data_IF_630301532323
#
_entry.id   IF_630301532323
#
_cell.length_a   1.000
_cell.length_b   1.000
_cell.length_c   1.000
_cell.angle_alpha   90.00
_cell.angle_beta   90.00
_cell.angle_gamma   90.00
#
_symmetry.space_group_name_H-M   'P 1'
#
loop_
_entity.id
_entity.type
_entity.pdbx_description
1 polymer ?
#
# COMPACT_ATOMS: atom_id res chain seq x y z
N UNK A 1 -14.21 -38.39 -29.50
CA UNK A 1 -13.24 -37.37 -28.62
C UNK A 1 -14.35 -36.98 -28.32
N UNK A 2 -14.33 -36.35 -26.93
CA UNK A 2 -15.71 -35.63 -26.52
C UNK A 2 -14.87 -34.07 -26.70
N UNK A 3 -15.33 -33.20 -27.32
CA UNK A 3 -15.20 -31.93 -27.42
C UNK A 3 -14.48 -31.22 -25.64
N UNK A 4 -13.97 -30.55 -25.32
CA UNK A 4 -13.72 -29.85 -23.80
C UNK A 4 -14.74 -29.00 -23.96
N UNK A 5 -15.72 -29.26 -22.85
CA UNK A 5 -16.83 -28.50 -22.10
C UNK A 5 -15.63 -26.70 -22.16
N UNK A 6 -16.27 -25.38 -22.65
CA UNK A 6 -16.06 -24.37 -22.20
C UNK A 6 -16.11 -24.61 -20.36
N UNK A 7 -14.82 -24.34 -19.62
CA UNK A 7 -14.69 -23.85 -18.47
C UNK A 7 -15.78 -23.01 -18.33
N UNK A 8 -16.63 -22.75 -17.03
CA UNK A 8 -17.91 -22.10 -16.69
C UNK A 8 -16.40 -20.63 -16.19
N UNK A 9 -16.60 -19.39 -16.93
CA UNK A 9 -15.90 -18.13 -16.73
C UNK A 9 -16.16 -18.11 -14.99
N UNK A 10 -15.41 -17.88 -14.33
CA UNK A 10 -15.64 -18.16 -12.54
C UNK A 10 -16.76 -16.43 -12.28
N UNK A 11 -17.59 -16.37 -12.40
CA UNK A 11 -18.18 -15.19 -11.91
C UNK A 11 -17.08 -14.04 -10.72
N UNK A 12 -16.60 -13.27 -11.38
CA UNK A 12 -15.73 -12.37 -10.56
C UNK A 12 -16.83 -12.05 -9.35
N UNK A 13 -16.92 -12.37 -8.10
CA UNK A 13 -17.98 -11.95 -7.11
C UNK A 13 -17.04 -10.37 -6.51
N UNK A 14 -17.93 -9.94 -5.96
CA UNK A 14 -17.98 -8.49 -5.77
C UNK A 14 -17.56 -7.87 -4.69
N UNK A 15 -16.79 -8.95 -3.66
CA UNK A 15 -15.49 -8.31 -3.01
C UNK A 15 -13.87 -8.49 -4.01
N UNK A 16 -14.18 -9.21 -5.01
CA UNK A 16 -12.75 -9.34 -5.63
C UNK A 16 -12.74 -8.33 -6.01
N UNK A 17 -13.18 -7.65 -6.75
CA UNK A 17 -13.57 -6.61 -7.59
C UNK A 17 -13.44 -5.46 -6.73
N UNK A 18 -13.77 -5.49 -5.33
CA UNK A 18 -13.78 -4.03 -4.48
C UNK A 18 -12.07 -4.05 -4.29
N UNK A 19 -11.53 -5.83 -3.57
CA UNK A 19 -10.13 -5.89 -3.26
C UNK A 19 -9.18 -5.05 -4.30
N UNK A 20 -9.53 -5.46 -5.51
CA UNK A 20 -8.51 -4.99 -6.92
C UNK A 20 -8.72 -3.66 -6.73
N UNK A 21 -9.95 -2.73 -7.26
CA UNK A 21 -10.46 -1.76 -6.88
C UNK A 21 -9.42 -0.83 -6.15
N UNK A 22 -9.91 -1.44 -4.77
CA UNK A 22 -9.12 -0.52 -4.06
C UNK A 22 -7.56 -0.75 -3.45
N UNK A 23 -7.18 -1.49 -3.54
CA UNK A 23 -5.50 -1.88 -4.17
C UNK A 23 -4.86 -1.13 -5.52
N UNK A 24 -5.62 -1.03 -6.62
CA UNK A 24 -5.48 -0.01 -7.45
C UNK A 24 -5.33 1.40 -7.24
N UNK A 25 -6.56 2.07 -6.48
CA UNK A 25 -6.73 2.89 -5.96
C UNK A 25 -5.15 3.40 -4.75
N UNK A 26 -4.18 2.47 -4.17
CA UNK A 26 -3.72 2.31 -3.38
C UNK A 26 -1.94 2.53 -3.78
N UNK A 27 -2.24 1.90 -5.22
CA UNK A 27 -0.51 1.89 -6.15
C UNK A 27 -0.66 2.81 -6.87
N UNK A 28 -2.23 3.91 -7.37
CA UNK A 28 -2.06 5.07 -8.02
C UNK A 28 -1.61 6.29 -6.30
N UNK A 29 -2.34 6.03 -5.27
CA UNK A 29 -1.97 7.06 -4.56
C UNK A 29 -0.42 6.72 -4.24
N UNK A 30 0.16 6.32 -3.83
CA UNK A 30 1.27 6.15 -3.60
C UNK A 30 2.78 6.73 -4.73
N UNK A 31 1.79 6.27 -6.12
CA UNK A 31 2.45 6.73 -7.09
C UNK A 31 2.88 7.90 -7.52
N UNK A 32 1.86 8.80 -6.72
CA UNK A 32 1.79 10.25 -7.28
C UNK A 32 2.78 10.94 -6.57
N UNK A 33 3.79 11.51 -7.17
CA UNK A 33 4.96 12.31 -6.54
C UNK A 33 4.33 13.74 -5.40
N UNK A 34 4.59 14.02 -4.48
CA UNK A 34 3.92 15.04 -3.98
C UNK A 34 3.80 14.86 -2.11
N UNK A 35 4.15 13.50 -1.93
CA UNK A 35 4.55 13.24 -0.53
C UNK A 35 6.29 14.20 -0.27
N UNK A 36 6.29 14.16 1.04
CA UNK A 36 7.36 15.03 1.39
C UNK A 36 8.94 14.02 1.53
N UNK A 37 8.90 12.82 0.67
CA UNK A 37 10.00 12.21 0.20
C UNK A 37 9.77 12.56 -1.49
N UNK A 38 9.32 12.82 -2.21
CA UNK A 38 9.12 13.28 -3.43
C UNK A 38 10.00 14.66 -3.54
N UNK A 39 10.13 15.75 -2.38
CA UNK A 39 10.67 16.92 -2.27
C UNK A 39 12.21 16.35 -1.65
N UNK A 40 12.51 15.91 -0.59
CA UNK A 40 13.70 15.01 -0.42
C UNK A 40 14.49 14.41 -1.73
N UNK A 41 13.35 13.58 -2.20
CA UNK A 41 14.25 12.65 -3.44
C UNK A 41 14.58 13.89 -4.60
N UNK A 42 13.66 14.88 -5.06
CA UNK A 42 14.11 16.05 -5.96
C UNK A 42 15.25 16.94 -5.42
N UNK A 43 15.39 16.83 -4.15
CA UNK A 43 16.14 17.99 -3.71
C UNK A 43 17.65 16.84 -3.89
N UNK A 44 17.40 15.98 -3.26
CA UNK A 44 18.97 14.83 -3.60
C UNK A 44 18.90 14.91 -4.89
N UNK A 45 18.13 14.76 -6.29
CA UNK A 45 18.96 14.97 -7.47
C UNK A 45 19.04 15.95 -7.64
N UNK A 46 18.40 16.81 -8.02
CA UNK A 46 19.21 18.89 -7.87
C UNK A 46 20.56 19.03 -7.17
N UNK A 47 20.89 18.60 -6.38
CA UNK A 47 22.17 18.10 -5.59
C UNK A 47 22.92 17.13 -6.41
N UNK A 48 22.94 15.98 -6.81
CA UNK A 48 23.71 14.90 -7.48
C UNK A 48 24.10 15.58 -8.97
N UNK A 49 22.88 16.34 -9.19
CA UNK A 49 23.08 17.24 -10.84
C UNK A 49 24.44 18.42 -10.86
N UNK A 50 23.82 18.81 -9.53
CA UNK A 50 24.70 20.41 -8.99
C UNK A 50 25.78 20.27 -8.56
N UNK A 51 26.37 19.02 -7.98
CA UNK A 51 27.51 18.64 -7.30
C UNK A 51 28.30 17.54 -8.04
N UNK A 52 29.61 17.53 -8.97
CA UNK A 52 30.54 16.30 -9.02
C UNK A 52 30.97 16.07 -8.08
N UNK A 53 31.02 15.11 -7.15
CA UNK A 53 31.80 14.80 -6.35
C UNK A 53 31.74 14.91 -4.71
N UNK A 54 30.81 16.17 -4.30
CA UNK A 54 30.81 16.53 -2.68
C UNK A 54 29.63 16.27 -2.04
N UNK A 55 29.77 15.71 -1.04
CA UNK A 55 28.65 15.40 -0.34
C UNK A 55 27.77 16.93 0.00
N UNK A 56 26.49 16.66 -0.30
CA UNK A 56 25.52 18.29 0.11
C UNK A 56 26.09 18.43 1.47
N UNK A 57 25.86 19.70 1.36
CA UNK A 57 26.20 20.97 2.59
C UNK A 57 25.44 20.31 4.12
N UNK A 58 26.26 20.76 5.02
CA UNK A 58 25.17 19.98 5.82
C UNK A 58 24.26 21.18 6.44
N UNK A 59 23.56 21.95 5.98
CA UNK A 59 22.57 23.09 6.37
C UNK A 59 21.17 21.54 5.69
N UNK A 60 21.11 20.59 4.85
CA UNK A 60 20.28 19.89 4.09
C UNK A 60 20.32 18.74 5.34
N UNK A 61 21.26 18.74 6.52
CA UNK A 61 20.99 17.80 7.48
C UNK A 61 20.93 18.16 8.74
N UNK A 62 21.03 19.77 8.34
CA UNK A 62 20.24 20.18 10.17
C UNK A 62 19.04 20.57 10.31
N UNK A 63 18.26 20.25 9.34
CA UNK A 63 16.59 19.98 9.91
C UNK A 63 16.59 18.19 9.73
N UNK A 64 17.30 18.07 9.62
CA UNK A 64 16.99 16.14 9.99
C UNK A 64 17.30 16.17 11.08
N UNK A 65 16.39 15.83 12.10
CA UNK A 65 16.00 14.88 13.13
C UNK A 65 16.60 13.54 13.12
N UNK A 66 17.07 13.36 14.09
CA UNK A 66 18.17 12.13 14.06
C UNK A 66 16.99 10.79 13.95
N UNK A 67 15.87 11.20 13.69
CA UNK A 67 14.75 10.27 13.31
C UNK A 67 14.40 10.26 11.92
N UNK A 68 15.32 10.91 11.38
CA UNK A 68 14.38 11.19 9.75
C UNK A 68 15.48 10.63 9.00
N UNK A 69 14.28 9.33 8.34
CA UNK A 69 14.79 8.04 7.73
C UNK A 69 15.74 8.71 6.48
N UNK A 70 16.54 8.03 5.60
CA UNK A 70 16.78 8.40 4.84
C UNK A 70 15.78 8.88 3.07
N UNK A 71 15.83 9.24 2.21
CA UNK A 71 14.73 8.21 1.00
C UNK A 71 15.09 7.31 0.45
N UNK A 72 15.92 6.73 0.45
CA UNK A 72 15.90 5.30 0.86
C UNK A 72 15.51 3.99 1.57
N UNK A 73 14.82 4.92 2.65
CA UNK A 73 14.05 4.03 3.94
C UNK A 73 12.65 3.96 2.99
N UNK A 74 12.11 4.71 2.14
CA UNK A 74 10.74 4.39 1.22
C UNK A 74 10.82 3.49 0.65
N UNK A 75 12.50 3.20 0.01
CA UNK A 75 12.28 1.75 -0.95
C UNK A 75 11.52 0.53 -0.10
N UNK A 76 11.75 0.49 1.29
CA UNK A 76 10.95 -0.79 1.50
C UNK A 76 9.41 -0.74 1.36
N UNK A 77 9.03 -0.11 0.47
CA UNK A 77 7.36 -0.25 0.38
C UNK A 77 7.12 -1.00 -0.85
N UNK A 78 8.30 -1.22 -2.12
CA UNK A 78 8.42 -1.28 -2.98
C UNK A 78 7.86 -3.43 -2.89
N UNK A 79 8.80 -3.99 -1.70
CA UNK A 79 8.69 -5.47 -1.63
C UNK A 79 7.81 -5.67 -0.78
N UNK A 80 6.83 -5.04 -0.01
CA UNK A 80 6.13 -4.65 0.77
C UNK A 80 4.58 -4.42 -0.29
N UNK A 81 4.66 -3.68 -0.86
CA UNK A 81 3.26 -3.54 -2.15
C UNK A 81 3.42 -4.74 -3.09
N UNK A 82 4.54 -5.54 -3.36
CA UNK A 82 4.43 -6.32 -4.40
C UNK A 82 4.58 -7.63 -3.23
N UNK A 83 4.30 -8.17 -2.28
CA UNK A 83 4.02 -9.03 -1.14
C UNK A 83 2.78 -9.31 -0.94
N UNK A 84 1.87 -7.66 -0.67
CA UNK A 84 0.64 -7.67 -0.79
C UNK A 84 -0.31 -7.81 -2.02
N UNK A 85 0.69 -7.94 -2.99
CA UNK A 85 -0.30 -7.91 -4.52
C UNK A 85 -0.42 -9.59 -4.30
N UNK A 86 0.86 -10.08 -4.35
CA UNK A 86 1.18 -11.61 -4.57
C UNK A 86 0.01 -12.46 -3.44
N UNK A 87 0.08 -12.13 -2.15
CA UNK A 87 -0.48 -12.69 -1.00
C UNK A 87 -2.06 -12.79 -1.83
N UNK A 88 -2.55 -11.15 -1.54
CA UNK A 88 -3.92 -10.86 -1.66
C UNK A 88 -4.52 -11.08 -3.09
N UNK A 89 -3.98 -11.01 -4.24
CA UNK A 89 -4.30 -10.70 -5.74
C UNK A 89 -4.41 -12.04 -6.30
N UNK A 90 -2.77 -12.92 -5.48
CA UNK A 90 -2.72 -13.82 -6.10
C UNK A 90 -3.67 -14.80 -5.41
N UNK A 91 -4.11 -14.48 -3.99
CA UNK A 91 -5.38 -15.58 -3.69
C UNK A 91 -6.29 -15.54 -3.92
N UNK A 92 -6.86 -14.27 -4.48
CA UNK A 92 -8.49 -13.82 -4.92
C UNK A 92 -8.56 -14.87 -6.51
N UNK A 93 -7.48 -14.23 -7.77
CA UNK A 93 -7.07 -14.54 -8.61
C UNK A 93 -7.00 -16.08 -8.90
N UNK A 94 -5.87 -16.58 -8.12
CA UNK A 94 -5.63 -18.01 -8.29
C UNK A 94 -5.95 -18.96 -7.71
N UNK A 95 -7.05 -18.86 -6.47
CA UNK A 95 -7.25 -19.90 -5.61
C UNK A 95 -8.73 -20.66 -6.42
N UNK A 96 -9.21 -19.72 -7.01
CA UNK A 96 -10.75 -20.43 -7.84
C UNK A 96 -10.00 -21.38 -8.62
N UNK A 97 -8.74 -21.59 -9.08
CA UNK A 97 -8.34 -22.98 -10.04
C UNK A 97 -8.22 -24.01 -8.85
N UNK A 98 -8.00 -23.67 -7.87
CA UNK A 98 -8.07 -24.71 -6.69
C UNK A 98 -9.17 -25.42 -6.25
N UNK A 99 -10.74 -24.98 -6.62
CA UNK A 99 -11.77 -25.26 -6.39
C UNK A 99 -11.82 -25.63 -4.85
N UNK A 100 -10.95 -24.69 -3.90
CA UNK A 100 -10.93 -24.47 -2.78
C UNK A 100 -11.69 -23.70 -2.21
N UNK A 101 -13.69 -23.86 -1.89
CA UNK A 101 -15.06 -22.78 -1.39
C UNK A 101 -14.35 -22.68 -0.06
N UNK A 102 -13.74 -23.46 1.02
CA UNK A 102 -13.68 -22.74 2.09
C UNK A 102 -12.89 -21.86 1.79
N UNK A 103 -11.50 -21.60 1.80
CA UNK A 103 -10.48 -20.62 1.41
C UNK A 103 -11.06 -19.18 0.50
N UNK A 104 -11.65 -19.52 -0.76
CA UNK A 104 -12.73 -18.87 -0.74
C UNK A 104 -13.70 -17.93 0.02
N UNK A 105 -14.33 -19.04 1.00
CA UNK A 105 -14.45 -17.75 1.75
C UNK A 105 -14.21 -17.37 2.75
N UNK A 106 -13.16 -17.47 3.83
CA UNK A 106 -12.24 -16.91 4.10
C UNK A 106 -11.58 -15.76 3.48
N UNK A 107 -11.25 -15.88 2.24
CA UNK A 107 -10.50 -14.35 1.58
C UNK A 107 -11.86 -13.52 1.59
N UNK A 108 -13.01 -14.53 1.37
CA UNK A 108 -14.66 -12.78 1.29
C UNK A 108 -14.70 -12.39 2.57
N UNK A 109 -14.45 -13.19 3.62
CA UNK A 109 -14.94 -12.36 5.00
C UNK A 109 -14.09 -11.75 5.32
N UNK A 110 -12.75 -11.90 5.17
CA UNK A 110 -11.49 -11.37 5.24
C UNK A 110 -11.51 -9.82 4.53
N UNK A 111 -11.82 -10.32 3.33
CA UNK A 111 -11.84 -8.87 1.73
C UNK A 111 -12.20 -7.48 2.93
N UNK A 112 -13.51 -7.04 4.00
CA UNK A 112 -13.40 -5.67 4.08
C UNK A 112 -12.29 -5.27 4.66
N UNK A 113 -11.79 -5.75 5.52
CA UNK A 113 -10.25 -5.13 6.35
C UNK A 113 -9.24 -5.00 5.28
N UNK A 114 -9.06 -6.22 4.14
CA UNK A 114 -7.98 -6.22 3.27
C UNK A 114 -8.35 -4.02 2.60
N UNK A 115 -9.91 -4.02 1.74
CA UNK A 115 -10.36 -3.00 1.84
C UNK A 115 -10.36 -1.50 2.50
N UNK A 116 -10.52 -1.51 3.52
CA UNK A 116 -10.12 -0.81 4.68
C UNK A 116 -8.69 -0.13 5.13
N UNK A 117 -7.64 -1.13 5.33
CA UNK A 117 -6.34 -1.20 4.82
C UNK A 117 -5.93 -0.62 3.70
N UNK A 118 -6.33 -0.83 1.96
CA UNK A 118 -5.88 -0.48 1.13
C UNK A 118 -6.32 1.34 0.83
N UNK A 119 -7.75 1.47 1.54
CA UNK A 119 -7.99 3.05 1.37
C UNK A 119 -7.51 3.76 2.55
N UNK A 120 -7.49 3.87 3.65
CA UNK A 120 -6.26 4.29 5.02
C UNK A 120 -4.75 4.22 4.11
N UNK A 121 -4.14 3.06 3.57
CA UNK A 121 -2.98 3.56 3.55
C UNK A 121 -3.04 4.91 2.15
N UNK A 122 -4.19 4.86 1.14
CA UNK A 122 -3.71 5.73 0.05
C UNK A 122 -4.72 6.93 1.05
N UNK A 123 -5.10 7.50 2.18
CA UNK A 123 -5.79 8.58 2.75
C UNK A 123 -3.92 8.84 3.44
N UNK A 124 -3.43 8.20 3.62
CA UNK A 124 -2.01 8.14 4.27
C UNK A 124 -1.36 8.93 3.45
N UNK A 125 -1.13 8.46 2.10
CA UNK A 125 -0.33 9.35 0.80
C UNK A 125 -0.97 10.54 0.84
N UNK A 126 -2.62 10.31 0.81
CA UNK A 126 -3.23 12.41 0.49
C UNK A 126 -2.80 13.46 1.35
N UNK A 127 -2.52 12.37 2.65
CA UNK A 127 -2.44 13.80 3.79
C UNK A 127 -1.15 14.51 4.14
N UNK A 128 -0.13 13.55 3.18
CA UNK A 128 1.46 14.70 3.40
C UNK A 128 1.08 15.58 1.96
N UNK A 129 0.19 15.99 1.15
CA UNK A 129 0.15 16.77 0.18
C UNK A 129 0.05 17.73 0.68
N UNK A 130 0.81 18.97 0.07
CA UNK A 130 0.96 20.09 0.52
C UNK A 130 -0.35 21.01 0.58
N UNK A 131 -1.78 21.11 -0.04
CA UNK A 131 -2.69 21.04 0.13
C UNK A 131 -3.30 21.34 1.80
N UNK A 132 -2.97 19.93 2.59
CA UNK A 132 -3.01 19.79 3.91
C UNK A 132 -2.32 20.28 4.89
N UNK A 133 -0.81 20.81 4.42
CA UNK A 133 0.18 20.63 5.17
C UNK A 133 -0.16 22.16 6.28
N UNK A 134 -0.93 22.61 5.61
CA UNK A 134 -1.46 24.54 6.45
C UNK A 134 -2.27 24.22 7.52
N UNK A 135 -2.84 22.89 7.76
CA UNK A 135 -3.31 22.52 9.23
C UNK A 135 -3.05 22.38 10.59
N UNK A 136 -1.24 23.26 10.33
CA UNK A 136 -1.08 23.16 11.74
C UNK A 136 -0.53 21.95 12.46
N UNK A 137 -0.87 21.64 13.98
CA UNK A 137 -0.41 20.58 14.80
C UNK A 137 -0.98 18.96 14.54
N UNK A 138 -2.03 19.30 13.79
CA UNK A 138 -3.15 17.82 13.10
C UNK A 138 -2.27 17.34 12.56
N UNK A 139 -1.67 18.02 11.53
CA UNK A 139 -0.81 17.61 10.30
C UNK A 139 0.14 16.49 9.96
N UNK A 140 0.45 16.33 11.35
CA UNK A 140 1.19 15.10 11.49
C UNK A 140 0.46 13.87 12.56
N UNK A 141 -1.04 14.41 13.29
CA UNK A 141 -1.90 13.24 13.74
C UNK A 141 -2.38 12.52 13.10
N UNK A 142 -2.84 13.29 11.57
CA UNK A 142 -3.69 12.43 10.67
C UNK A 142 -3.23 11.22 9.61
N UNK A 143 -2.09 11.74 9.46
CA UNK A 143 -1.17 10.42 8.85
C UNK A 143 -0.98 9.52 9.66
N UNK A 144 -0.52 10.12 11.25
CA UNK A 144 -0.25 9.07 11.71
C UNK A 144 -1.06 7.82 12.18
N UNK A 145 -3.02 8.31 12.11
CA UNK A 145 -4.10 7.65 12.86
C UNK A 145 -4.44 6.63 11.34
N UNK A 146 -4.34 7.52 10.29
CA UNK A 146 -4.13 7.04 8.95
C UNK A 146 -3.61 5.27 8.40
N UNK A 147 -2.31 5.52 9.23
CA UNK A 147 -1.13 4.43 9.43
C UNK A 147 -1.64 3.50 10.23
N UNK A 148 -2.12 4.05 11.12
CA UNK A 148 -2.26 2.60 12.86
C UNK A 148 -3.51 2.27 12.54
N UNK A 149 -4.56 2.95 11.75
CA UNK A 149 -5.64 2.35 11.28
C UNK A 149 -5.21 1.14 9.99
N UNK A 150 -4.77 1.55 9.11
CA UNK A 150 -3.93 0.37 7.91
C UNK A 150 -3.09 -0.67 8.77
N UNK A 151 -2.60 -0.44 9.45
CA UNK A 151 -2.13 -1.33 10.26
C UNK A 151 -3.04 -2.56 11.14
N UNK A 152 -4.02 -1.92 12.16
CA UNK A 152 -5.32 -2.65 12.30
C UNK A 152 -5.96 -3.21 11.24
N UNK A 153 -6.09 -2.76 10.25
CA UNK A 153 -6.98 -3.12 9.32
C UNK A 153 -6.48 -4.26 8.77
N UNK A 154 -4.78 -4.57 8.31
CA UNK A 154 -4.42 -5.37 7.89
C UNK A 154 -3.84 -6.28 8.79
N UNK A 155 -3.74 -6.23 9.91
CA UNK A 155 -3.66 -7.09 11.16
C UNK A 155 -4.81 -7.88 11.15
N UNK A 156 -6.53 -7.32 10.88
CA UNK A 156 -7.35 -8.02 11.55
C UNK A 156 -7.65 -9.06 10.00
N UNK A 157 -7.39 -8.44 8.98
CA UNK A 157 -7.23 -9.02 7.76
C UNK A 157 -6.19 -10.61 8.14
N UNK A 158 -5.14 -10.98 8.48
CA UNK A 158 -4.61 -11.83 8.90
C UNK A 158 -5.09 -12.64 9.64
N UNK A 159 -5.25 -11.90 10.48
CA UNK A 159 -6.21 -12.91 11.96
C UNK A 159 -7.37 -13.04 11.60
N UNK A 160 -8.16 -12.85 10.34
CA UNK A 160 -9.44 -14.04 10.09
C UNK A 160 -8.64 -14.78 8.87
N UNK A 161 -8.00 -14.65 8.28
CA UNK A 161 -7.59 -15.86 7.34
C UNK A 161 -6.91 -17.00 8.47
N UNK A 162 -6.32 -16.51 9.28
CA UNK A 162 -5.76 -17.87 9.88
C UNK A 162 -6.96 -18.37 10.68
N UNK A 163 -7.99 -17.73 11.50
CA UNK A 163 -8.83 -18.34 12.29
C UNK A 163 -9.79 -19.06 11.40
N UNK A 164 -9.92 -18.73 9.64
CA UNK A 164 -10.65 -19.58 8.63
C UNK A 164 -9.74 -20.64 7.98
N UNK A 165 -8.54 -20.81 8.24
CA UNK A 165 -8.07 -21.95 8.46
C UNK A 165 -7.11 -23.15 9.31
N UNK A 166 -7.85 -22.67 10.51
CA UNK A 166 -7.71 -23.37 11.43
C UNK A 166 -9.01 -24.14 11.87
#
# INVERSE_FOLDING_TARGET
MPCPSPQPSVPTSRWQVAGALAYMLNLWAVGKPGRLDGEAAARLKEEAQKGAGKLPPPQILLGRSKFTPSGYAFAIWGPIFLGEMLFHLGGQFLLPLLNNDALMGAFANAAPSWVAGCLLQSLWCVTFRPRFRDAGALYLMVPAACLAGTAASLGSYHLKLRRSML
#
